data_IF_220540561158
#
_entry.id   IF_220540561158
#
_cell.length_a   1.000
_cell.length_b   1.000
_cell.length_c   1.000
_cell.angle_alpha   90.00
_cell.angle_beta   90.00
_cell.angle_gamma   90.00
#
_symmetry.space_group_name_H-M   'P 1'
#
loop_
_entity.id
_entity.type
_entity.pdbx_description
1 polymer ?
#
# COMPACT_ATOMS: atom_id res chain seq x y z
N UNK A 1 7.05 -15.82 -6.08
CA UNK A 1 8.05 -14.62 -6.89
C UNK A 1 9.37 -13.91 -5.91
N UNK A 2 10.28 -13.34 -6.16
CA UNK A 2 11.12 -12.39 -5.52
C UNK A 2 11.61 -11.40 -6.82
N UNK A 3 12.07 -10.29 -6.46
CA UNK A 3 12.04 -9.07 -7.50
C UNK A 3 13.61 -8.09 -6.66
N UNK A 4 14.37 -7.52 -7.51
CA UNK A 4 15.41 -6.66 -6.72
C UNK A 4 15.26 -5.32 -8.10
N UNK A 5 15.27 -4.22 -7.75
CA UNK A 5 15.58 -3.11 -8.30
C UNK A 5 16.49 -2.15 -7.58
N UNK A 6 17.26 -1.67 -8.20
CA UNK A 6 18.37 -0.21 -7.94
C UNK A 6 18.51 0.71 -8.79
N UNK A 7 18.28 1.83 -8.86
CA UNK A 7 18.50 3.52 -9.05
C UNK A 7 18.84 4.44 -8.86
N UNK A 8 19.55 5.15 -9.62
CA UNK A 8 20.22 6.16 -9.04
C UNK A 8 19.68 7.41 -9.30
N UNK A 9 19.46 8.53 -7.68
CA UNK A 9 18.03 9.18 -7.53
C UNK A 9 19.01 10.57 -7.89
N UNK A 10 17.98 11.27 -8.70
CA UNK A 10 18.53 12.71 -9.59
C UNK A 10 19.32 13.82 -8.57
N UNK A 11 19.51 14.79 -9.27
CA UNK A 11 20.89 15.54 -8.02
C UNK A 11 19.39 16.20 -7.62
N UNK A 12 18.27 16.23 -8.23
CA UNK A 12 17.44 17.46 -7.19
C UNK A 12 16.75 16.40 -6.16
N UNK A 13 16.52 15.14 -6.17
CA UNK A 13 16.20 14.35 -5.41
C UNK A 13 16.74 14.06 -3.86
N UNK A 14 18.12 13.96 -4.72
CA UNK A 14 18.83 13.85 -3.38
C UNK A 14 19.14 15.55 -2.71
N UNK A 15 19.38 16.61 -3.39
CA UNK A 15 18.81 17.83 -2.48
C UNK A 15 17.66 18.27 -1.71
N UNK A 16 16.27 17.84 -2.44
CA UNK A 16 14.83 17.32 -1.89
C UNK A 16 14.82 16.35 -0.23
N UNK A 17 16.18 16.09 -0.55
CA UNK A 17 15.89 14.71 0.77
C UNK A 17 17.07 15.25 1.48
N UNK A 18 17.60 16.69 1.47
CA UNK A 18 18.33 17.22 2.55
C UNK A 18 17.37 17.56 3.91
N UNK A 19 16.57 17.28 4.57
CA UNK A 19 15.44 17.78 5.39
C UNK A 19 15.16 16.60 6.31
N UNK A 20 14.46 16.97 7.55
CA UNK A 20 14.34 16.06 8.58
C UNK A 20 13.19 14.96 8.44
N UNK A 21 12.71 14.85 7.22
CA UNK A 21 11.74 13.81 7.03
C UNK A 21 11.71 12.92 5.98
N UNK A 22 12.73 13.41 4.64
CA UNK A 22 12.84 12.76 3.49
C UNK A 22 14.54 11.98 3.46
N UNK A 23 14.11 11.22 2.95
CA UNK A 23 15.40 10.40 2.55
C UNK A 23 16.55 11.16 1.78
N UNK A 24 17.75 10.97 2.78
CA UNK A 24 18.95 11.55 2.10
C UNK A 24 20.06 10.34 1.89
N UNK A 25 19.83 9.88 0.27
CA UNK A 25 20.98 8.89 -0.37
C UNK A 25 21.00 9.19 -1.61
N UNK A 26 21.81 8.58 -2.37
CA UNK A 26 21.93 8.56 -3.46
C UNK A 26 21.00 7.81 -4.62
N UNK A 27 21.03 6.11 -4.09
CA UNK A 27 20.22 5.56 -4.42
C UNK A 27 18.67 5.12 -3.82
N UNK A 28 18.28 4.42 -5.11
CA UNK A 28 16.59 4.17 -4.12
C UNK A 28 16.84 2.59 -4.64
N UNK A 29 16.27 2.07 -3.12
CA UNK A 29 16.42 0.36 -3.56
C UNK A 29 14.93 -0.54 -3.32
N UNK A 30 14.78 -1.29 -3.91
CA UNK A 30 13.79 -2.49 -3.38
C UNK A 30 13.84 -3.48 -3.89
N UNK A 31 13.20 -4.47 -2.63
CA UNK A 31 13.54 -5.82 -3.35
C UNK A 31 11.89 -6.07 -2.39
N UNK A 32 11.45 -7.52 -3.28
CA UNK A 32 9.80 -7.99 -2.66
C UNK A 32 9.91 -9.08 -3.27
N UNK A 33 9.35 -9.83 -1.93
CA UNK A 33 9.03 -11.31 -2.17
C UNK A 33 7.29 -11.37 -2.25
N UNK A 34 7.02 -12.14 -2.92
CA UNK A 34 5.51 -12.54 -2.69
C UNK A 34 4.82 -14.02 -3.26
N UNK A 35 3.65 -14.58 -2.65
CA UNK A 35 3.39 -15.95 -3.04
C UNK A 35 1.81 -15.31 -3.17
N UNK A 36 1.47 -16.40 -3.96
CA UNK A 36 0.06 -16.71 -4.57
C UNK A 36 -0.59 -17.91 -4.67
N UNK A 37 -1.63 -18.13 -4.24
CA UNK A 37 -2.29 -19.33 -4.46
C UNK A 37 -3.84 -18.63 -5.59
N UNK A 38 -4.55 -19.77 -6.57
CA UNK A 38 -5.14 -19.02 -7.17
C UNK A 38 -5.49 -20.32 -8.14
N UNK A 39 -6.50 -20.61 -7.31
CA UNK A 39 -7.15 -22.30 -7.54
C UNK A 39 -8.75 -22.38 -6.60
N UNK A 40 -9.63 -22.84 -7.82
CA UNK A 40 -10.78 -23.42 -6.95
C UNK A 40 -11.43 -22.22 -6.32
N UNK A 41 -11.80 -21.55 -7.27
CA UNK A 41 -12.09 -20.34 -7.01
C UNK A 41 -11.91 -19.62 -5.58
N UNK A 42 -10.53 -19.44 -5.35
CA UNK A 42 -10.12 -19.25 -3.97
C UNK A 42 -8.64 -18.21 -4.61
N UNK A 43 -8.64 -16.97 -4.19
CA UNK A 43 -7.36 -16.58 -4.14
C UNK A 43 -7.19 -15.78 -3.30
N UNK A 44 -5.80 -16.09 -3.04
CA UNK A 44 -4.73 -15.52 -2.26
C UNK A 44 -3.78 -15.20 -2.05
N UNK A 45 -3.01 -14.20 -1.74
CA UNK A 45 -1.73 -13.60 -2.16
C UNK A 45 -1.03 -12.57 -0.80
N UNK A 46 0.21 -12.81 -0.89
CA UNK A 46 0.54 -12.07 0.24
C UNK A 46 2.38 -11.36 -0.65
N UNK A 47 2.60 -10.84 -0.10
CA UNK A 47 3.66 -9.82 -0.52
C UNK A 47 4.12 -9.06 0.88
N UNK A 48 6.10 -9.51 0.63
CA UNK A 48 6.66 -8.65 1.79
C UNK A 48 7.59 -7.96 0.81
N UNK A 49 7.98 -6.54 1.27
CA UNK A 49 8.58 -6.23 0.36
C UNK A 49 9.91 -5.14 1.49
N UNK A 50 10.96 -4.48 1.01
CA UNK A 50 11.72 -3.19 1.86
C UNK A 50 12.33 -2.66 0.59
N UNK A 51 11.88 -0.81 0.94
CA UNK A 51 12.55 -0.44 0.32
C UNK A 51 13.81 0.74 1.13
N UNK A 52 14.18 1.28 0.19
CA UNK A 52 15.65 2.33 0.85
C UNK A 52 15.13 3.48 -0.65
N UNK A 53 15.10 4.90 0.43
CA UNK A 53 14.94 6.02 -0.14
C UNK A 53 13.69 5.81 -1.25
N UNK A 54 12.79 5.23 -1.25
CA UNK A 54 12.21 5.08 -2.89
C UNK A 54 10.46 5.44 -2.06
N UNK A 55 10.40 4.54 -0.80
CA UNK A 55 8.79 5.18 -0.59
C UNK A 55 8.25 6.26 -0.50
N UNK A 56 7.03 7.07 -1.05
CA UNK A 56 6.85 8.46 -0.98
C UNK A 56 5.45 7.96 -0.17
N UNK A 57 4.91 9.21 1.26
CA UNK A 57 4.55 9.05 2.05
C UNK A 57 3.71 10.69 2.37
N UNK A 58 2.67 10.39 3.13
CA UNK A 58 2.55 11.75 3.07
C UNK A 58 2.29 13.04 2.55
N UNK A 59 2.53 13.94 2.66
CA UNK A 59 2.94 15.16 1.24
C UNK A 59 3.91 15.67 1.15
N UNK A 60 4.14 14.00 0.34
CA UNK A 60 5.33 13.74 -0.88
C UNK A 60 6.67 13.91 -0.31
N UNK A 61 6.76 13.32 1.45
CA UNK A 61 7.91 12.82 1.80
C UNK A 61 8.22 11.17 1.29
N UNK A 62 9.42 11.24 1.53
CA UNK A 62 10.08 9.96 1.03
C UNK A 62 10.59 9.23 2.24
N UNK A 63 10.52 7.87 2.62
CA UNK A 63 11.20 7.16 3.51
C UNK A 63 12.71 6.95 3.91
N UNK A 64 12.96 7.00 4.35
CA UNK A 64 14.64 6.43 4.94
C UNK A 64 14.80 4.71 4.40
N UNK A 65 13.61 3.85 4.84
CA UNK A 65 13.12 2.90 4.77
C UNK A 65 11.98 2.20 4.74
N UNK A 66 11.35 1.91 4.15
CA UNK A 66 9.92 1.40 4.50
C UNK A 66 10.08 -0.36 4.45
N UNK A 67 9.16 -0.80 5.34
CA UNK A 67 8.93 -2.81 5.34
C UNK A 67 7.22 -2.73 5.11
N UNK A 68 7.51 -2.85 4.07
CA UNK A 68 5.71 -3.33 3.43
C UNK A 68 5.35 -4.81 3.65
N UNK A 69 4.39 -4.59 3.95
CA UNK A 69 3.42 -6.28 4.03
C UNK A 69 2.02 -6.04 3.44
N UNK A 70 1.39 -7.08 2.46
CA UNK A 70 0.27 -7.01 1.92
C UNK A 70 -0.27 -8.47 2.36
N UNK A 71 -1.39 -8.47 2.73
CA UNK A 71 -2.00 -9.95 2.30
C UNK A 71 -3.42 -9.85 1.48
N UNK A 72 -3.90 -10.22 0.57
CA UNK A 72 -5.02 -10.58 0.58
C UNK A 72 -6.12 -12.12 0.43
N UNK A 73 -7.12 -11.85 0.85
CA UNK A 73 -8.19 -13.24 0.48
C UNK A 73 -9.82 -12.55 -0.11
N UNK A 74 -9.65 -13.63 -1.26
CA UNK A 74 -11.03 -13.21 -1.91
C UNK A 74 -11.53 -14.53 -2.57
N UNK A 75 -12.49 -14.95 -2.39
CA UNK A 75 -13.46 -15.74 -2.76
C UNK A 75 -14.02 -15.86 -4.04
N UNK A 76 -14.53 -16.27 -5.02
CA UNK A 76 -15.60 -15.87 -6.04
C UNK A 76 -16.55 -17.11 -6.44
N UNK A 77 -17.68 -16.69 -5.36
CA UNK A 77 -18.82 -17.36 -6.21
C UNK A 77 -19.15 -17.51 -7.78
N UNK A 78 -20.18 -18.59 -7.87
CA UNK A 78 -20.34 -18.93 -9.26
C UNK A 78 -21.66 -18.33 -9.65
N UNK A 79 -22.20 -17.63 -8.80
CA UNK A 79 -23.00 -16.44 -9.06
C UNK A 79 -22.98 -15.14 -9.60
N UNK A 80 -21.64 -14.81 -9.34
CA UNK A 80 -21.11 -13.91 -10.07
C UNK A 80 -20.46 -12.88 -9.02
N UNK A 81 -20.80 -12.96 -7.17
CA UNK A 81 -20.89 -12.30 -6.15
C UNK A 81 -18.93 -12.37 -5.86
N UNK A 82 -17.89 -11.96 -5.86
CA UNK A 82 -16.43 -11.97 -5.21
C UNK A 82 -16.46 -10.92 -3.95
N UNK A 83 -16.17 -11.53 -2.52
CA UNK A 83 -16.20 -10.82 -1.62
C UNK A 83 -14.17 -11.10 -1.43
N UNK A 84 -14.21 -9.81 -0.74
CA UNK A 84 -12.36 -9.68 -0.86
C UNK A 84 -11.78 -8.96 1.09
N UNK A 85 -11.01 -9.88 1.67
CA UNK A 85 -10.59 -9.64 2.55
C UNK A 85 -9.33 -8.67 2.40
N UNK A 86 -8.50 -7.59 2.62
CA UNK A 86 -7.11 -7.53 2.42
C UNK A 86 -6.51 -6.72 3.88
N UNK A 87 -5.05 -6.79 4.36
CA UNK A 87 -4.45 -5.94 5.31
C UNK A 87 -3.14 -5.97 4.37
N UNK A 88 -3.00 -4.51 4.65
CA UNK A 88 -1.75 -3.75 4.11
C UNK A 88 -0.98 -3.02 5.68
N UNK A 89 0.24 -2.94 5.40
CA UNK A 89 0.98 -2.75 6.40
C UNK A 89 2.17 -1.73 5.94
N UNK A 90 2.78 -0.71 6.48
CA UNK A 90 3.79 -0.29 5.49
C UNK A 90 4.09 0.62 7.14
N UNK A 91 5.37 0.39 7.68
CA UNK A 91 6.03 0.72 8.30
C UNK A 91 7.32 1.73 7.95
N UNK A 92 7.76 3.04 7.92
CA UNK A 92 8.88 3.79 7.99
C UNK A 92 9.73 3.44 9.39
N UNK A 93 10.99 3.41 8.51
CA UNK A 93 12.34 3.08 9.64
C UNK A 93 12.93 4.73 9.72
N UNK A 94 13.44 4.63 10.97
CA UNK A 94 14.37 5.94 10.54
C UNK A 94 13.84 7.27 10.11
N UNK A 95 13.01 7.77 10.44
CA UNK A 95 11.57 8.70 9.52
C UNK A 95 12.56 10.27 10.51
N UNK A 96 13.45 10.38 10.81
CA UNK A 96 14.27 11.65 11.46
C UNK A 96 13.89 11.75 13.09
N UNK A 97 13.55 12.82 13.38
CA UNK A 97 12.80 12.92 14.50
C UNK A 97 12.09 12.12 15.24
N UNK A 98 11.40 11.50 14.18
CA UNK A 98 10.27 10.64 14.86
C UNK A 98 9.72 9.03 14.92
N UNK A 99 11.69 8.85 14.63
CA UNK A 99 12.43 8.04 14.50
C UNK A 99 11.32 5.91 13.45
N UNK A 100 10.59 5.42 13.95
CA UNK A 100 9.44 4.30 13.43
C UNK A 100 8.32 4.81 13.46
N UNK A 101 8.10 4.74 12.30
CA UNK A 101 6.14 5.15 11.97
C UNK A 101 5.23 4.09 11.43
N UNK A 102 3.73 4.16 11.20
CA UNK A 102 3.36 3.35 10.30
C UNK A 102 2.84 4.42 9.47
N UNK A 103 3.07 4.45 7.92
CA UNK A 103 2.79 5.02 6.75
C UNK A 103 1.63 4.91 6.53
N UNK A 104 1.45 3.30 5.97
CA UNK A 104 0.13 2.22 5.97
C UNK A 104 -0.61 1.84 6.68
N UNK A 105 -1.88 1.67 7.46
CA UNK A 105 -2.07 0.33 8.05
C UNK A 105 -3.38 0.53 7.97
N UNK A 106 -3.77 -0.99 6.93
CA UNK A 106 -5.21 -0.65 6.80
C UNK A 106 -6.48 -2.29 6.53
N UNK A 107 -6.96 -2.34 7.30
CA UNK A 107 -7.88 -3.62 6.58
C UNK A 107 -9.12 -3.19 5.43
N UNK A 108 -9.08 -3.43 4.47
CA UNK A 108 -10.05 -3.61 3.20
C UNK A 108 -10.92 -4.61 3.34
N UNK A 109 -12.36 -4.10 3.36
CA UNK A 109 -13.36 -5.36 3.26
C UNK A 109 -14.21 -4.66 2.19
N UNK A 110 -14.49 -5.53 1.01
CA UNK A 110 -15.43 -5.52 0.04
C UNK A 110 -16.03 -6.71 -0.47
N UNK A 111 -16.27 -6.41 -1.60
CA UNK A 111 -17.34 -6.71 -2.89
C UNK A 111 -17.37 -6.70 -4.03
N UNK A 112 -17.22 -7.13 -4.94
CA UNK A 112 -17.01 -7.17 -6.34
C UNK A 112 -18.64 -8.25 -6.92
N UNK A 113 -19.54 -7.48 -7.11
CA UNK A 113 -20.88 -8.37 -8.04
C UNK A 113 -20.49 -8.50 -9.81
N UNK A 114 -20.20 -9.14 -10.29
CA UNK A 114 -20.46 -9.41 -11.74
C UNK A 114 -21.64 -9.91 -12.10
N UNK A 115 -22.46 -8.77 -12.99
CA UNK A 115 -23.53 -9.28 -13.93
C UNK A 115 -23.00 -9.63 -14.99
N UNK A 116 -21.97 -9.57 -15.67
CA UNK A 116 -21.63 -10.76 -16.84
C UNK A 116 -19.97 -9.84 -16.83
N UNK A 117 -19.25 -10.01 -18.10
CA UNK A 117 -17.60 -9.98 -18.49
C UNK A 117 -17.72 -8.32 -18.76
N UNK A 118 -18.69 -7.54 -19.07
CA UNK A 118 -18.48 -5.79 -19.43
C UNK A 118 -19.26 -5.32 -18.61
N UNK A 119 -19.91 -5.93 -17.44
CA UNK A 119 -20.29 -4.84 -16.34
C UNK A 119 -20.70 -5.32 -15.17
N UNK A 120 -19.95 -4.86 -13.94
CA UNK A 120 -19.58 -4.80 -12.42
C UNK A 120 -20.21 -3.74 -11.61
N UNK A 121 -20.82 -3.89 -10.05
CA UNK A 121 -20.64 -3.20 -9.52
C UNK A 121 -19.61 -3.60 -8.07
N UNK A 122 -19.01 -2.68 -7.08
CA UNK A 122 -18.48 -2.64 -6.31
C UNK A 122 -18.54 -1.86 -5.01
N UNK A 123 -18.49 -2.53 -4.05
CA UNK A 123 -18.21 -1.34 -1.93
C UNK A 123 -17.16 -2.06 -1.68
N UNK A 124 -16.69 -1.06 -1.48
CA UNK A 124 -14.68 -1.30 -0.44
C UNK A 124 -15.10 -0.48 1.05
N UNK A 125 -14.65 -0.92 1.71
CA UNK A 125 -14.43 -0.27 3.07
C UNK A 125 -12.95 -0.40 3.24
N UNK A 126 -12.40 1.18 3.52
CA UNK A 126 -10.96 0.44 4.02
C UNK A 126 -11.45 1.39 5.30
N UNK A 127 -10.97 0.56 6.44
CA UNK A 127 -10.88 0.35 7.97
C UNK A 127 -9.34 1.22 7.98
N UNK A 128 -8.75 2.20 8.10
CA UNK A 128 -7.80 2.76 8.73
C UNK A 128 -7.25 2.32 10.05
N UNK A 129 -6.42 1.77 10.54
CA UNK A 129 -5.68 1.32 11.46
C UNK A 129 -5.19 2.28 12.21
N UNK A 130 -4.37 3.55 11.43
CA UNK A 130 -3.41 4.64 11.77
C UNK A 130 -4.11 5.22 12.50
N UNK A 131 -3.85 5.40 13.92
CA UNK A 131 -4.28 6.43 15.15
C UNK A 131 -3.26 8.31 14.62
N UNK A 132 -4.02 8.85 14.74
CA UNK A 132 -3.87 10.46 15.09
C UNK A 132 -2.44 10.71 15.87
N UNK A 133 -1.78 11.15 15.81
CA UNK A 133 0.05 11.56 16.11
C UNK A 133 -0.04 13.01 15.51
N UNK A 134 1.42 13.69 16.71
CA UNK A 134 1.83 14.74 15.87
C UNK A 134 2.47 14.31 14.63
N UNK A 135 3.00 12.82 14.55
CA UNK A 135 3.57 12.66 12.71
C UNK A 135 2.36 12.63 12.10
N UNK A 136 1.16 11.94 12.09
CA UNK A 136 0.36 12.22 11.25
C UNK A 136 0.03 13.47 10.77
N UNK A 137 -0.25 14.36 11.58
CA UNK A 137 -0.48 15.49 11.53
C UNK A 137 0.86 16.39 10.78
N UNK A 138 1.83 16.21 11.13
CA UNK A 138 2.97 16.61 10.50
C UNK A 138 3.21 16.55 9.08
N UNK A 139 3.33 15.12 9.01
CA UNK A 139 3.61 14.48 7.68
C UNK A 139 2.12 14.48 6.77
N UNK A 140 1.13 14.89 7.09
CA UNK A 140 0.11 14.87 6.75
C UNK A 140 -0.68 13.47 6.01
N UNK A 141 -0.21 12.30 6.92
CA UNK A 141 -0.59 10.92 6.67
C UNK A 141 -1.78 10.49 7.01
N UNK A 142 -3.19 10.45 6.15
CA UNK A 142 -4.60 10.24 6.29
C UNK A 142 -4.86 8.89 7.41
N UNK A 143 -5.66 9.16 8.19
CA UNK A 143 -6.36 8.36 9.55
C UNK A 143 -7.29 7.83 9.38
N UNK A 144 -8.69 9.07 8.50
CA UNK A 144 -9.38 8.41 8.24
C UNK A 144 -10.06 7.66 7.59
N UNK A 145 -11.00 6.24 8.01
CA UNK A 145 -11.80 5.33 6.99
C UNK A 145 -12.05 6.03 5.17
N UNK A 146 -12.58 5.17 4.99
CA UNK A 146 -12.85 5.57 3.06
C UNK A 146 -13.75 4.21 3.14
N UNK A 147 -15.10 4.62 2.36
CA UNK A 147 -16.25 3.64 1.45
C UNK A 147 -16.19 4.17 0.56
N UNK A 148 -15.87 3.27 -0.69
CA UNK A 148 -15.95 3.41 -1.95
C UNK A 148 -17.25 2.87 -2.37
N UNK A 149 -17.82 3.16 -3.50
CA UNK A 149 -19.37 2.31 -4.35
C UNK A 149 -18.88 2.94 -5.49
N UNK A 150 -18.96 1.46 -6.71
CA UNK A 150 -18.68 2.29 -8.15
C UNK A 150 -19.47 1.14 -8.60
N UNK A 151 -20.08 1.62 -9.91
CA UNK A 151 -19.93 0.67 -11.46
C UNK A 151 -19.51 0.90 -12.66
N UNK A 152 -18.58 -0.12 -12.88
CA UNK A 152 -17.81 -0.33 -14.39
C UNK A 152 -18.53 -1.15 -15.65
N UNK A 153 -18.94 0.02 -16.51
CA UNK A 153 -18.44 -1.02 -17.93
C UNK A 153 -18.00 -0.67 -18.85
N UNK A 154 -17.62 -2.12 -19.39
CA UNK A 154 -16.21 -2.23 -20.14
C UNK A 154 -16.57 -2.79 -21.51
N UNK A 155 -16.15 -2.24 -22.44
CA UNK A 155 -16.04 -3.21 -23.63
C UNK A 155 -15.03 -3.98 -24.25
#
# INVERSE_FOLDING_TARGET
GATYAKSDRTNNQVIYGNNGLNASGQNAEVWAAGLKYDANNIYLATTYSETQNMTVFGNNHIANKAQNFEAVAQYQFDFGLRPSVAYLHSKGKDLGVWGDQDLVEYVDVGATYYFNKNMSTFVDYKINLIDKSDFTKASGVATDDIVAVGMVYQF
#
